data_IF_046525472623
#
_entry.id   IF_046525472623
#
_cell.length_a   1.000
_cell.length_b   1.000
_cell.length_c   1.000
_cell.angle_alpha   90.00
_cell.angle_beta   90.00
_cell.angle_gamma   90.00
#
_symmetry.space_group_name_H-M   'P 1'
#
loop_
_entity.id
_entity.type
_entity.pdbx_description
1 polymer ?
#
# COMPACT_ATOMS: atom_id res chain seq x y z
N UNK A 1 -1.07 14.12 36.30
CA UNK A 1 0.22 12.90 35.37
C UNK A 1 1.56 13.66 35.59
N UNK A 2 2.44 12.46 35.58
CA UNK A 2 3.44 12.80 36.17
C UNK A 2 4.55 13.60 34.94
N UNK A 3 5.82 14.34 34.85
CA UNK A 3 6.13 15.58 34.12
C UNK A 3 6.21 14.41 32.97
N UNK A 4 6.11 14.85 31.46
CA UNK A 4 6.28 14.04 30.55
C UNK A 4 8.14 13.87 29.81
N UNK A 5 8.61 13.08 29.23
CA UNK A 5 9.72 12.75 28.89
C UNK A 5 10.15 13.73 27.27
N UNK A 6 10.91 14.50 27.43
CA UNK A 6 11.18 15.48 25.88
C UNK A 6 10.64 14.90 24.78
N UNK A 7 10.55 14.81 23.80
CA UNK A 7 10.16 13.79 22.99
C UNK A 7 9.08 13.02 22.41
N UNK A 8 8.43 12.40 23.81
CA UNK A 8 7.40 11.68 23.95
C UNK A 8 6.31 12.29 22.65
N UNK A 9 6.04 11.28 22.35
CA UNK A 9 4.39 11.61 21.78
C UNK A 9 3.40 10.49 22.48
N UNK A 10 2.22 11.36 22.15
CA UNK A 10 1.04 11.09 22.83
C UNK A 10 -0.38 10.96 21.62
N UNK A 11 -1.12 10.15 21.75
CA UNK A 11 -2.74 11.12 21.48
C UNK A 11 -3.10 11.81 22.32
N UNK A 12 -3.85 13.31 21.14
CA UNK A 12 -4.89 13.91 22.00
C UNK A 12 -5.82 14.03 20.94
N UNK A 13 -6.81 14.54 21.53
CA UNK A 13 -8.14 14.31 21.12
C UNK A 13 -8.77 15.84 20.74
N UNK A 14 -7.75 17.02 20.87
CA UNK A 14 -8.25 18.27 21.09
C UNK A 14 -7.06 18.73 20.01
N UNK A 15 -7.56 19.72 19.50
CA UNK A 15 -6.53 20.86 18.13
C UNK A 15 -5.91 21.71 19.01
N UNK A 16 -6.14 22.12 20.18
CA UNK A 16 -5.51 23.47 20.97
C UNK A 16 -4.76 22.51 21.80
N UNK A 17 -3.19 22.83 21.47
CA UNK A 17 -2.31 22.25 22.14
C UNK A 17 -1.86 23.18 23.29
N UNK A 18 -1.67 22.24 24.46
CA UNK A 18 -0.64 22.97 25.59
C UNK A 18 0.26 23.30 25.44
N UNK A 19 0.93 24.40 26.54
CA UNK A 19 2.15 24.99 26.44
C UNK A 19 2.89 23.47 26.65
N UNK A 20 4.05 23.48 25.98
CA UNK A 20 5.09 22.83 26.28
C UNK A 20 4.72 21.74 25.25
N UNK A 21 4.10 21.43 24.24
CA UNK A 21 3.55 20.56 23.70
C UNK A 21 3.66 21.11 22.29
N UNK A 22 3.42 20.37 20.73
CA UNK A 22 3.31 20.51 19.41
C UNK A 22 2.81 19.35 18.99
N UNK A 23 1.91 20.10 17.47
CA UNK A 23 1.09 18.80 16.99
C UNK A 23 2.63 18.16 16.13
N UNK A 24 2.33 16.66 16.05
CA UNK A 24 3.11 16.06 14.76
C UNK A 24 2.89 16.43 13.51
N UNK A 25 2.89 17.56 13.22
CA UNK A 25 2.49 17.94 11.88
C UNK A 25 3.76 18.54 10.49
N UNK A 26 5.05 17.76 11.01
CA UNK A 26 6.10 18.12 10.60
C UNK A 26 6.83 19.65 10.29
N UNK A 27 5.95 20.26 11.04
CA UNK A 27 6.84 21.94 10.80
C UNK A 27 8.61 21.62 11.93
N UNK A 28 8.83 23.42 10.96
CA UNK A 28 10.48 23.47 11.03
C UNK A 28 10.81 23.84 12.82
N UNK A 29 11.44 23.60 13.64
CA UNK A 29 11.74 24.36 14.76
C UNK A 29 13.51 24.85 14.96
N UNK A 30 13.30 26.34 15.66
CA UNK A 30 15.02 26.46 15.76
C UNK A 30 15.55 25.44 17.08
N UNK A 31 16.88 25.20 16.32
CA UNK A 31 17.56 24.32 17.29
C UNK A 31 18.15 25.23 18.61
N UNK A 32 17.99 26.31 17.99
CA UNK A 32 18.88 27.19 19.91
C UNK A 32 17.38 27.59 20.69
N UNK A 33 16.30 26.94 20.12
CA UNK A 33 15.36 27.17 21.23
C UNK A 33 14.66 25.66 21.79
N UNK A 34 15.66 24.58 21.07
CA UNK A 34 14.60 23.73 21.58
C UNK A 34 16.31 22.26 21.28
N UNK A 35 17.30 22.88 21.87
CA UNK A 35 18.45 22.08 22.11
C UNK A 35 18.34 21.24 22.67
N UNK A 36 17.52 20.76 23.60
CA UNK A 36 17.49 19.19 24.38
C UNK A 36 16.25 18.74 23.44
N UNK A 37 15.05 18.85 22.33
CA UNK A 37 14.38 17.98 22.05
C UNK A 37 15.81 17.68 20.15
N UNK A 38 16.35 18.42 19.98
CA UNK A 38 17.16 18.27 18.88
C UNK A 38 17.84 16.72 18.71
N UNK A 39 18.66 17.30 20.47
CA UNK A 39 19.51 16.37 20.52
C UNK A 39 19.39 14.53 20.58
N UNK A 40 17.69 14.75 21.15
CA UNK A 40 16.95 13.32 20.34
C UNK A 40 16.35 13.27 19.63
N UNK A 41 16.04 14.05 18.73
CA UNK A 41 15.63 13.73 16.86
C UNK A 41 16.50 14.04 15.94
N UNK A 42 17.77 14.67 16.24
CA UNK A 42 18.27 15.28 15.20
C UNK A 42 17.72 15.67 13.78
N UNK A 43 18.36 15.45 12.92
CA UNK A 43 17.68 15.37 11.37
C UNK A 43 16.72 14.45 11.24
N UNK A 44 16.25 13.74 11.68
CA UNK A 44 15.55 11.99 11.32
C UNK A 44 14.31 12.81 10.90
N UNK A 45 13.52 13.97 11.11
CA UNK A 45 11.90 13.94 10.27
C UNK A 45 12.32 15.16 9.57
N UNK A 46 13.52 15.71 9.10
CA UNK A 46 14.05 16.91 8.29
C UNK A 46 14.37 17.83 8.92
N UNK A 47 14.89 19.40 7.98
CA UNK A 47 15.66 20.42 8.54
C UNK A 47 17.09 20.23 8.03
N UNK A 48 17.82 21.38 8.73
CA UNK A 48 19.25 21.67 7.76
C UNK A 48 20.20 21.01 9.04
N UNK A 49 19.58 20.72 10.29
CA UNK A 49 20.87 20.19 11.45
C UNK A 49 21.96 21.37 11.81
N UNK A 50 21.33 22.60 11.51
CA UNK A 50 22.68 23.54 11.88
C UNK A 50 21.60 24.79 12.71
N UNK A 51 20.53 25.16 11.56
CA UNK A 51 19.94 25.88 12.31
C UNK A 51 18.26 25.54 12.59
N UNK A 52 17.95 24.56 12.00
CA UNK A 52 16.79 24.12 12.38
C UNK A 52 16.53 22.71 12.51
N UNK A 53 15.73 21.72 12.62
CA UNK A 53 15.24 20.37 12.85
C UNK A 53 13.67 20.34 12.50
N UNK A 54 13.23 19.41 12.00
CA UNK A 54 11.85 19.01 12.22
C UNK A 54 11.22 18.14 12.95
N UNK A 55 9.78 18.21 13.57
CA UNK A 55 8.98 17.45 13.89
C UNK A 55 8.62 16.28 13.23
N UNK A 56 8.06 15.23 14.02
CA UNK A 56 7.14 14.29 13.02
C UNK A 56 6.23 14.69 11.89
N UNK A 57 5.77 14.16 10.95
CA UNK A 57 4.40 14.26 10.25
C UNK A 57 3.82 13.22 10.22
N UNK A 58 2.60 13.19 11.66
CA UNK A 58 1.71 12.06 11.31
C UNK A 58 0.37 12.50 11.08
N UNK A 59 0.32 13.50 10.05
CA UNK A 59 -0.92 13.63 9.41
C UNK A 59 -1.26 12.50 8.41
N UNK A 60 -2.45 12.04 8.44
CA UNK A 60 -3.04 10.95 7.81
C UNK A 60 -2.26 9.58 7.90
N UNK A 61 -1.54 9.44 8.42
CA UNK A 61 -0.76 8.26 8.66
C UNK A 61 -0.51 7.33 10.19
N UNK A 62 -0.28 6.05 9.89
CA UNK A 62 -0.64 5.26 10.96
C UNK A 62 1.19 4.90 11.40
N UNK A 63 1.49 5.33 12.87
CA UNK A 63 2.14 5.15 13.17
C UNK A 63 2.63 3.61 13.19
N UNK A 64 4.37 3.02 13.38
CA UNK A 64 4.71 1.81 12.90
C UNK A 64 5.62 1.71 13.71
N UNK A 65 6.54 0.69 14.55
CA UNK A 65 7.75 0.31 15.27
C UNK A 65 8.43 0.40 13.89
N UNK A 66 9.90 1.41 14.45
CA UNK A 66 11.15 0.92 13.93
C UNK A 66 12.19 -0.48 14.06
N UNK A 67 12.94 -0.94 12.97
CA UNK A 67 13.26 -1.74 12.95
C UNK A 67 13.41 -2.92 12.25
N UNK A 68 13.81 -4.06 12.60
CA UNK A 68 14.05 -5.41 11.94
C UNK A 68 12.54 -6.26 12.50
N UNK A 69 11.86 -6.52 11.51
CA UNK A 69 10.67 -7.31 11.77
C UNK A 69 9.92 -8.02 10.42
N UNK A 70 8.47 -8.62 10.68
CA UNK A 70 8.14 -9.49 9.30
C UNK A 70 8.03 -8.62 8.45
N UNK A 71 8.15 -6.87 8.33
CA UNK A 71 7.86 -6.30 7.43
C UNK A 71 9.21 -5.93 6.93
N UNK A 72 10.27 -6.87 7.34
CA UNK A 72 12.03 -6.08 6.97
C UNK A 72 12.79 -5.40 8.22
N UNK A 73 13.56 -4.17 7.84
CA UNK A 73 14.14 -3.52 8.25
C UNK A 73 13.67 -2.13 7.96
N UNK A 74 12.96 -1.29 9.08
CA UNK A 74 12.27 0.15 8.29
C UNK A 74 13.24 0.91 9.61
N UNK A 75 13.66 1.95 9.00
CA UNK A 75 14.44 3.41 9.40
C UNK A 75 13.64 4.08 10.52
N UNK A 76 13.71 4.89 11.57
CA UNK A 76 12.98 5.53 11.90
C UNK A 76 13.07 6.72 10.91
N UNK A 77 11.75 7.11 11.17
CA UNK A 77 11.14 8.15 10.03
C UNK A 77 11.43 8.03 8.90
N UNK A 78 11.17 6.89 8.42
CA UNK A 78 10.95 6.01 7.46
C UNK A 78 9.68 6.76 6.88
N UNK A 79 9.01 6.68 5.91
CA UNK A 79 7.91 7.13 5.16
C UNK A 79 7.33 5.74 4.62
N UNK A 80 6.42 5.40 4.48
CA UNK A 80 6.05 3.84 3.32
C UNK A 80 4.11 3.92 3.52
N UNK A 81 4.01 2.97 2.74
CA UNK A 81 2.35 2.35 2.63
C UNK A 81 1.53 3.29 1.40
N UNK A 82 0.44 2.74 0.85
CA UNK A 82 -0.32 3.70 -0.14
C UNK A 82 -1.92 3.96 0.25
N UNK A 83 -2.44 5.10 0.36
CA UNK A 83 -4.07 5.14 0.94
C UNK A 83 -4.63 4.42 -0.23
N UNK A 84 -4.13 4.53 -1.51
CA UNK A 84 -5.52 3.83 -2.51
C UNK A 84 -4.27 3.10 -3.35
N UNK A 85 -4.78 1.32 -3.42
CA UNK A 85 -3.88 0.57 -4.12
C UNK A 85 -4.13 0.10 -5.66
N UNK A 86 -3.70 -0.39 -6.64
CA UNK A 86 -4.43 -0.78 -7.85
C UNK A 86 -4.01 -2.02 -7.97
N UNK A 87 -4.55 -2.86 -7.96
CA UNK A 87 -4.25 -4.40 -7.90
C UNK A 87 -3.79 -4.63 -9.32
N UNK A 88 -2.17 -5.23 -9.43
CA UNK A 88 -1.73 -5.74 -10.75
C UNK A 88 -2.15 -7.03 -10.52
N UNK A 89 -2.12 -7.88 -11.99
CA UNK A 89 -1.71 -8.87 -12.22
C UNK A 89 -1.19 -9.79 -11.61
N UNK A 90 0.31 -9.44 -11.32
CA UNK A 90 1.06 -10.34 -10.35
C UNK A 90 0.56 -10.65 -8.75
N UNK A 91 -0.43 -9.94 -8.34
CA UNK A 91 -0.78 -9.71 -7.10
C UNK A 91 -2.30 -10.78 -6.98
N UNK A 92 -3.10 -11.50 -8.27
CA UNK A 92 -3.90 -12.27 -8.34
C UNK A 92 -3.47 -13.70 -8.58
N UNK A 93 -4.04 -14.40 -7.80
CA UNK A 93 -3.72 -15.90 -7.82
C UNK A 93 -3.90 -16.44 -9.12
N UNK A 94 -2.97 -17.20 -9.46
CA UNK A 94 -2.94 -18.08 -11.09
C UNK A 94 -4.03 -18.62 -10.90
N UNK A 95 -5.21 -18.28 -12.20
CA UNK A 95 -6.44 -18.69 -12.53
C UNK A 95 -6.07 -19.41 -13.94
N UNK A 96 -6.72 -20.17 -14.16
CA UNK A 96 -7.46 -20.67 -15.66
C UNK A 96 -8.70 -20.01 -16.01
N UNK A 97 -9.12 -19.94 -16.97
CA UNK A 97 -10.11 -19.68 -17.66
C UNK A 97 -10.44 -21.30 -19.07
N UNK A 98 -11.14 -22.32 -18.31
CA UNK A 98 -11.75 -23.07 -19.33
C UNK A 98 -12.71 -22.81 -20.24
N UNK A 99 -12.34 -23.30 -21.21
CA UNK A 99 -13.74 -23.02 -22.21
C UNK A 99 -14.63 -24.10 -22.52
N UNK A 100 -15.30 -24.23 -22.56
CA UNK A 100 -16.62 -25.11 -22.19
C UNK A 100 -16.88 -25.22 -24.18
N UNK A 101 -16.73 -26.12 -24.66
CA UNK A 101 -17.40 -26.40 -25.91
C UNK A 101 -18.15 -27.98 -26.30
N UNK A 102 -18.96 -27.98 -27.34
CA UNK A 102 -19.95 -28.92 -27.62
C UNK A 102 -18.97 -30.07 -28.22
N UNK A 103 -19.45 -31.44 -28.35
CA UNK A 103 -18.84 -32.33 -28.64
C UNK A 103 -19.77 -32.64 -30.10
N UNK A 104 -20.86 -31.82 -30.44
CA UNK A 104 -21.69 -32.47 -31.52
C UNK A 104 -20.81 -31.93 -32.65
N UNK A 105 -21.34 -31.81 -33.74
CA UNK A 105 -20.91 -31.12 -34.79
C UNK A 105 -21.14 -29.94 -35.13
N UNK A 106 -20.35 -28.62 -35.51
CA UNK A 106 -20.99 -27.79 -36.19
C UNK A 106 -21.97 -27.77 -36.99
N UNK A 107 -22.91 -27.27 -36.65
CA UNK A 107 -23.72 -26.41 -37.34
C UNK A 107 -24.99 -25.27 -37.92
N UNK A 108 -23.39 -24.06 -37.64
CA UNK A 108 -23.47 -22.58 -37.93
C UNK A 108 -21.78 -22.05 -37.82
N UNK A 109 -21.81 -21.02 -38.56
CA UNK A 109 -20.67 -20.19 -38.47
C UNK A 109 -20.37 -19.15 -37.67
N UNK A 110 -21.72 -18.72 -37.43
CA UNK A 110 -21.62 -17.21 -36.47
C UNK A 110 -21.53 -17.55 -35.00
N UNK A 111 -21.04 -16.75 -34.42
CA UNK A 111 -20.93 -16.56 -32.50
C UNK A 111 -21.77 -16.31 -31.56
N UNK A 112 -22.74 -15.79 -32.86
CA UNK A 112 -23.79 -15.18 -31.57
C UNK A 112 -25.13 -15.99 -31.19
N UNK A 113 -25.28 -16.46 -30.46
CA UNK A 113 -26.24 -17.18 -29.66
C UNK A 113 -25.76 -18.90 -29.99
N UNK A 114 -24.15 -18.72 -30.27
CA UNK A 114 -23.62 -20.59 -30.44
C UNK A 114 -22.71 -20.84 -29.60
N UNK A 115 -22.10 -21.89 -29.60
CA UNK A 115 -20.80 -22.32 -28.79
C UNK A 115 -19.86 -23.22 -29.83
N UNK A 116 -18.56 -22.83 -29.23
CA UNK A 116 -17.63 -24.20 -29.97
C UNK A 116 -18.17 -25.42 -29.82
N UNK A 117 -17.99 -25.81 -31.24
CA UNK A 117 -18.67 -27.24 -31.19
C UNK A 117 -17.49 -27.89 -31.92
N UNK A 118 -17.58 -29.20 -32.39
CA UNK A 118 -16.40 -30.24 -33.02
C UNK A 118 -17.24 -29.89 -34.52
N UNK A 119 -15.80 -29.51 -35.18
CA UNK A 119 -15.89 -29.32 -36.27
C UNK A 119 -15.07 -30.50 -36.96
N UNK A 120 -16.23 -31.52 -37.60
CA UNK A 120 -15.45 -33.02 -38.81
C UNK A 120 -14.31 -31.79 -39.51
N UNK A 121 -13.60 -32.30 -39.61
CA UNK A 121 -12.47 -31.52 -40.43
C UNK A 121 -12.34 -31.47 -41.84
N UNK A 122 -13.04 -30.30 -42.51
CA UNK A 122 -13.51 -30.65 -43.65
C UNK A 122 -12.36 -31.11 -44.83
N UNK A 123 -10.89 -31.23 -44.62
CA UNK A 123 -10.33 -32.20 -45.35
C UNK A 123 -9.45 -32.96 -44.80
N UNK A 124 -9.97 -33.78 -43.88
CA UNK A 124 -10.01 -34.83 -43.15
C UNK A 124 -10.35 -35.34 -42.26
N UNK A 125 -10.51 -36.78 -41.51
CA UNK A 125 -11.74 -37.46 -40.39
C UNK A 125 -10.87 -37.42 -38.94
N UNK A 126 -11.84 -36.86 -38.07
CA UNK A 126 -11.49 -36.69 -36.78
C UNK A 126 -10.73 -38.08 -36.28
N UNK A 127 -9.47 -38.18 -36.21
CA UNK A 127 -8.85 -39.28 -35.09
C UNK A 127 -8.38 -38.83 -34.25
N UNK A 128 -8.38 -39.42 -32.57
CA UNK A 128 -7.83 -39.20 -31.47
C UNK A 128 -6.86 -40.05 -31.22
N UNK A 129 -5.54 -39.57 -31.29
CA UNK A 129 -5.13 -38.26 -30.98
C UNK A 129 -5.01 -37.45 -32.16
N UNK A 130 -5.41 -36.14 -32.18
CA UNK A 130 -5.59 -35.37 -33.04
C UNK A 130 -4.11 -34.95 -33.68
N UNK A 131 -3.85 -35.46 -34.96
CA UNK A 131 -2.51 -35.07 -35.69
C UNK A 131 -1.97 -32.93 -35.65
N UNK A 132 -2.38 -32.73 -35.57
CA UNK A 132 -2.29 -31.64 -35.01
C UNK A 132 -1.83 -30.77 -33.77
N UNK A 133 -0.74 -29.70 -33.57
CA UNK A 133 -0.92 -29.65 -32.24
C UNK A 133 -1.63 -28.69 -31.66
N UNK A 134 -1.97 -28.46 -30.49
CA UNK A 134 -2.65 -27.53 -29.79
C UNK A 134 -2.35 -26.22 -30.39
N UNK A 135 -3.34 -25.66 -31.47
CA UNK A 135 -3.19 -23.84 -31.56
C UNK A 135 -3.18 -23.10 -30.65
N UNK A 136 -2.51 -21.69 -30.74
CA UNK A 136 -3.33 -20.78 -29.99
C UNK A 136 -4.40 -20.05 -30.48
N UNK A 137 -5.33 -20.06 -29.44
CA UNK A 137 -6.08 -18.92 -29.94
C UNK A 137 -5.97 -17.61 -30.22
N UNK A 138 -6.94 -17.03 -31.21
CA UNK A 138 -6.94 -15.72 -31.08
C UNK A 138 -7.41 -14.95 -30.47
N UNK A 139 -6.35 -13.51 -30.20
CA UNK A 139 -6.28 -12.98 -29.29
C UNK A 139 -7.77 -12.36 -28.69
N UNK A 140 -8.79 -11.91 -30.01
CA UNK A 140 -10.03 -11.05 -29.74
C UNK A 140 -10.74 -12.47 -29.21
N UNK A 141 -10.96 -13.70 -29.25
CA UNK A 141 -11.45 -14.21 -28.50
C UNK A 141 -11.80 -14.45 -26.97
N UNK A 142 -10.33 -13.89 -26.33
CA UNK A 142 -10.01 -13.49 -24.86
C UNK A 142 -9.76 -12.26 -24.78
N UNK A 143 -10.73 -11.51 -24.06
CA UNK A 143 -10.37 -9.59 -23.91
C UNK A 143 -10.30 -10.17 -22.50
N UNK A 144 -9.04 -9.29 -22.06
CA UNK A 144 -8.46 -8.51 -20.42
C UNK A 144 -10.01 -8.11 -20.33
N UNK A 145 -10.77 -7.97 -18.68
CA UNK A 145 -11.79 -7.37 -18.13
C UNK A 145 -10.58 -7.10 -17.33
N UNK A 146 -11.47 -5.77 -16.66
CA UNK A 146 -10.82 -5.16 -15.71
C UNK A 146 -10.82 -3.50 -15.86
N UNK A 147 -10.93 -2.93 -15.36
CA UNK A 147 -10.75 -1.14 -15.21
C UNK A 147 -9.66 -0.33 -14.45
N UNK A 148 -8.97 -1.37 -13.60
CA UNK A 148 -7.56 -1.26 -13.01
C UNK A 148 -7.80 0.10 -11.87
N UNK A 149 -8.69 -0.03 -11.76
CA UNK A 149 -9.52 1.11 -10.53
C UNK A 149 -8.61 1.39 -9.53
N UNK A 150 -8.18 2.40 -8.92
CA UNK A 150 -7.50 1.72 -7.39
C UNK A 150 -8.63 1.70 -6.36
N UNK A 151 -8.42 0.83 -5.41
CA UNK A 151 -9.49 0.85 -3.99
C UNK A 151 -8.85 1.25 -2.80
N UNK A 152 -9.29 2.10 -2.20
CA UNK A 152 -8.62 2.51 -0.63
C UNK A 152 -8.26 1.08 0.03
N UNK A 153 -7.07 1.55 0.15
CA UNK A 153 -6.30 0.35 1.50
C UNK A 153 -6.07 0.73 2.85
N UNK A 154 -7.40 1.47 2.79
CA UNK A 154 -7.15 1.99 4.47
C UNK A 154 -8.10 1.22 5.25
N UNK A 155 -8.06 0.51 6.95
CA UNK A 155 -8.23 0.01 7.54
C UNK A 155 -9.53 0.91 8.12
N UNK A 156 -10.32 0.63 8.90
CA UNK A 156 -11.21 1.13 9.54
C UNK A 156 -10.48 2.40 10.57
N UNK A 157 -11.42 3.67 10.43
CA UNK A 157 -10.23 4.32 11.70
C UNK A 157 -10.74 5.71 12.12
N UNK A 158 -10.57 6.16 12.77
CA UNK A 158 -10.92 7.29 13.95
C UNK A 158 -9.40 8.67 13.84
N UNK A 159 -10.00 9.63 13.26
CA UNK A 159 -8.86 10.73 13.71
C UNK A 159 -9.01 11.29 14.58
N UNK A 160 -7.48 11.55 15.09
CA UNK A 160 -7.42 12.17 16.44
C UNK A 160 -5.54 12.84 16.21
N UNK A 161 -5.24 13.60 16.99
CA UNK A 161 -4.24 13.97 16.88
C UNK A 161 -2.84 13.43 17.38
N UNK A 162 -2.13 13.77 16.85
CA UNK A 162 -0.52 13.22 17.36
C UNK A 162 0.39 14.61 18.20
N UNK A 163 0.59 14.52 19.30
CA UNK A 163 1.56 15.69 19.95
C UNK A 163 2.63 15.19 20.84
N UNK A 164 3.75 15.59 20.33
CA UNK A 164 4.84 15.82 21.40
C UNK A 164 5.45 16.83 22.03
N UNK A 165 6.09 16.08 23.43
CA UNK A 165 6.45 16.82 24.14
C UNK A 165 7.85 17.71 23.70
N UNK A 166 7.48 19.44 23.83
CA UNK A 166 9.09 20.27 23.62
C UNK A 166 9.50 20.62 24.78
N UNK A 167 8.76 20.00 26.32
CA UNK A 167 9.50 20.43 27.97
C UNK A 167 9.01 19.51 28.48
N UNK A 168 10.26 19.13 29.39
CA UNK A 168 9.56 18.00 30.40
C UNK A 168 10.93 16.82 30.62
N UNK A 169 11.19 16.47 31.33
CA UNK A 169 12.64 15.13 31.72
C UNK A 169 12.90 14.74 30.56
N UNK A 170 14.31 15.12 30.59
CA UNK A 170 15.14 14.22 29.71
C UNK A 170 15.73 12.70 29.79
N UNK A 171 15.01 12.27 29.28
CA UNK A 171 15.27 10.80 28.66
C UNK A 171 16.69 10.21 29.02
N UNK A 172 17.13 9.87 30.45
CA UNK A 172 18.45 9.44 30.85
C UNK A 172 18.93 7.85 29.87
N UNK A 173 20.11 8.09 29.45
CA UNK A 173 20.35 7.00 28.50
C UNK A 173 20.72 5.57 29.85
N UNK A 174 20.57 4.28 29.66
CA UNK A 174 20.44 3.52 30.69
C UNK A 174 22.12 3.36 30.43
#
# INVERSE_FOLDING_TARGET
>A
MGEPFIGEIRMFSSNVVQKGWALCNGQLLSINQNQALFSLLGTTYGGNGMTTFALPDLRGRVPMHWGSGSAGQIILGEAGGEVAHTLTTQEMPVHTHQVKASSASANGITPSNNVWAAQENCYSPATNPLPYPLAQMHSAAVSTVGGSQAHLNMQPFLTINFIIALQGAFPSRP
#
